data_IF_748478325704
#
_entry.id   IF_748478325704
#
_cell.length_a   1.000
_cell.length_b   1.000
_cell.length_c   1.000
_cell.angle_alpha   90.00
_cell.angle_beta   90.00
_cell.angle_gamma   90.00
#
_symmetry.space_group_name_H-M   'P 1'
#
loop_
_entity.id
_entity.type
_entity.pdbx_description
1 polymer ?
#
# COMPACT_ATOMS: atom_id res chain seq x y z
N UNK A 1 -25.37 -9.09 36.07
CA UNK A 1 -25.69 -7.79 36.15
C UNK A 1 -24.46 -7.37 36.22
N UNK A 2 -23.44 -7.21 35.42
CA UNK A 2 -22.04 -6.10 35.90
C UNK A 2 -21.11 -7.13 36.00
N UNK A 3 -20.48 -7.41 35.44
CA UNK A 3 -19.12 -8.12 34.73
C UNK A 3 -18.40 -8.17 32.94
N UNK A 4 -18.80 -6.84 32.66
CA UNK A 4 -18.89 -6.77 31.39
C UNK A 4 -18.31 -5.69 30.72
N UNK A 5 -17.51 -4.94 31.02
CA UNK A 5 -17.04 -3.38 30.74
C UNK A 5 -15.68 -3.05 31.35
N UNK A 6 -14.87 -3.90 30.79
CA UNK A 6 -13.36 -3.26 30.83
C UNK A 6 -12.41 -4.18 30.20
N UNK A 7 -12.64 -3.96 28.61
CA UNK A 7 -11.70 -4.34 27.66
C UNK A 7 -12.21 -3.63 26.33
N UNK A 8 -11.61 -2.47 25.99
CA UNK A 8 -11.39 -1.63 25.02
C UNK A 8 -10.89 -0.49 25.45
N UNK A 9 -9.57 -0.03 25.24
CA UNK A 9 -9.11 1.16 25.70
C UNK A 9 -7.59 1.00 26.04
N UNK A 10 -7.14 0.08 25.17
CA UNK A 10 -5.48 0.11 25.52
C UNK A 10 -5.22 0.47 23.93
N UNK A 11 -4.55 1.55 23.72
CA UNK A 11 -4.43 2.62 22.14
C UNK A 11 -3.72 2.12 21.71
N UNK A 12 -3.75 1.74 20.26
CA UNK A 12 -3.22 1.89 19.30
C UNK A 12 -2.10 3.11 19.52
N UNK A 13 -1.42 3.24 20.21
CA UNK A 13 -0.28 4.05 20.22
C UNK A 13 0.92 3.94 20.07
N UNK A 14 1.63 3.34 19.71
CA UNK A 14 3.28 2.80 19.67
C UNK A 14 3.39 2.08 18.32
N UNK A 15 3.49 2.63 17.18
CA UNK A 15 3.56 2.76 15.86
C UNK A 15 4.93 3.06 15.52
N UNK A 16 5.93 3.69 15.97
CA UNK A 16 7.18 4.34 16.05
C UNK A 16 7.45 4.24 17.40
N UNK A 17 8.12 3.75 18.60
CA UNK A 17 8.37 3.99 19.79
C UNK A 17 9.51 5.43 19.73
N UNK A 18 9.80 5.60 20.71
CA UNK A 18 10.79 7.41 20.73
C UNK A 18 12.18 6.56 20.08
N UNK A 19 12.80 7.22 20.02
CA UNK A 19 13.89 6.37 19.86
C UNK A 19 14.60 6.12 21.32
N UNK A 20 14.18 6.56 22.09
CA UNK A 20 14.93 7.02 23.37
C UNK A 20 16.59 7.33 24.00
N UNK A 21 17.13 7.67 22.93
CA UNK A 21 18.32 8.72 22.96
C UNK A 21 18.36 10.03 22.07
N UNK A 22 18.94 11.31 23.14
CA UNK A 22 18.67 12.22 22.80
C UNK A 22 20.22 12.22 21.26
N UNK A 23 20.20 12.48 20.17
CA UNK A 23 20.75 12.46 19.46
C UNK A 23 21.53 13.95 18.78
N UNK A 24 22.80 14.54 18.66
CA UNK A 24 22.88 15.62 18.20
C UNK A 24 23.52 15.44 16.50
N UNK A 25 23.47 16.46 15.88
CA UNK A 25 23.46 16.00 14.59
C UNK A 25 24.52 17.74 14.06
N UNK A 26 25.59 17.64 13.31
CA UNK A 26 25.77 18.96 12.41
C UNK A 26 24.89 18.84 11.18
N UNK A 27 24.60 20.28 10.95
CA UNK A 27 23.47 20.11 9.57
C UNK A 27 23.66 21.39 9.54
N UNK A 28 23.49 21.67 7.35
CA UNK A 28 22.98 22.98 6.94
C UNK A 28 21.33 23.29 7.10
N UNK A 29 21.04 24.60 7.23
CA UNK A 29 19.40 24.59 6.55
C UNK A 29 19.51 24.13 4.86
N UNK A 30 18.25 23.65 4.44
CA UNK A 30 18.12 23.21 3.25
C UNK A 30 16.81 24.17 2.68
N UNK A 31 16.79 23.97 1.61
CA UNK A 31 15.26 24.89 1.00
C UNK A 31 14.86 23.95 -0.21
N UNK A 32 13.41 23.50 0.09
CA UNK A 32 13.60 23.00 -1.30
C UNK A 32 11.71 22.93 -1.15
N UNK A 33 11.26 22.16 -1.88
CA UNK A 33 9.55 22.30 -2.51
C UNK A 33 8.63 22.04 -1.01
N UNK A 34 8.92 20.73 -0.47
CA UNK A 34 8.54 20.09 0.96
C UNK A 34 8.28 21.42 1.74
N UNK A 35 9.78 22.18 2.06
CA UNK A 35 9.99 23.50 3.04
C UNK A 35 9.28 24.55 2.82
N UNK A 36 8.79 24.84 1.00
CA UNK A 36 8.25 25.90 0.60
C UNK A 36 6.74 25.96 0.91
N UNK A 37 5.96 24.89 0.82
CA UNK A 37 4.85 24.78 0.80
C UNK A 37 4.37 23.71 2.28
N UNK A 38 5.23 23.60 3.36
CA UNK A 38 4.41 22.63 4.21
C UNK A 38 5.22 23.66 5.14
N UNK A 39 5.20 23.70 6.71
CA UNK A 39 5.69 24.33 7.88
C UNK A 39 6.53 23.11 8.42
N UNK A 40 7.51 22.76 7.83
CA UNK A 40 8.43 21.91 8.23
C UNK A 40 9.85 22.39 8.37
N UNK A 41 10.82 22.02 8.64
CA UNK A 41 12.22 22.63 8.98
C UNK A 41 12.79 21.34 7.98
N UNK A 42 13.83 21.99 7.48
CA UNK A 42 14.58 20.58 6.54
C UNK A 42 16.08 20.92 6.79
N UNK A 43 17.09 20.21 6.76
CA UNK A 43 17.90 20.45 6.93
C UNK A 43 19.15 19.24 6.45
N UNK A 44 20.24 19.58 5.95
CA UNK A 44 21.10 18.69 4.99
C UNK A 44 22.73 18.48 5.96
N UNK A 45 22.75 16.85 6.08
CA UNK A 45 24.30 17.01 7.15
C UNK A 45 24.92 15.47 6.86
N UNK A 46 25.66 15.14 7.74
CA UNK A 46 26.38 13.79 7.64
C UNK A 46 26.33 12.74 9.20
N UNK A 47 25.92 12.32 9.30
CA UNK A 47 25.84 11.21 10.77
C UNK A 47 26.82 10.27 10.87
N UNK A 48 27.69 9.55 11.87
CA UNK A 48 28.17 9.12 11.86
C UNK A 48 27.37 7.19 11.64
N UNK A 49 27.76 6.04 11.20
CA UNK A 49 27.38 5.22 11.12
C UNK A 49 26.80 4.79 12.27
N UNK A 50 27.22 4.77 13.53
CA UNK A 50 26.90 4.28 15.10
C UNK A 50 25.36 5.14 15.23
N UNK A 51 25.70 6.68 15.22
CA UNK A 51 24.39 7.51 15.05
C UNK A 51 22.84 6.93 14.44
N UNK A 52 23.23 6.59 12.82
CA UNK A 52 22.55 5.97 12.62
C UNK A 52 21.48 4.94 12.90
N UNK A 53 22.49 4.19 13.56
CA UNK A 53 21.89 2.51 14.25
C UNK A 53 20.90 2.97 15.35
N UNK A 54 21.66 3.71 16.44
CA UNK A 54 21.08 4.11 17.59
C UNK A 54 20.62 4.97 17.70
N UNK A 55 20.28 6.07 16.86
CA UNK A 55 19.52 7.14 16.97
C UNK A 55 18.18 6.62 15.97
N UNK A 56 18.46 5.75 15.38
CA UNK A 56 16.78 5.67 14.09
C UNK A 56 16.63 4.44 14.24
N UNK A 57 15.35 4.16 14.75
CA UNK A 57 14.38 2.75 14.41
C UNK A 57 14.00 2.44 12.93
N UNK A 58 13.86 0.97 13.11
CA UNK A 58 13.12 0.67 12.07
C UNK A 58 11.97 0.17 12.63
N UNK A 59 10.84 0.97 11.36
CA UNK A 59 9.35 0.85 11.04
C UNK A 59 9.07 -0.87 11.09
N UNK A 60 8.19 -1.34 11.69
CA UNK A 60 8.14 -3.16 12.07
C UNK A 60 7.32 -3.19 10.75
N UNK A 61 7.78 -4.17 10.28
CA UNK A 61 7.09 -4.92 9.09
C UNK A 61 5.38 -5.04 9.35
N UNK A 62 4.82 -5.51 8.17
CA UNK A 62 3.79 -5.44 8.08
C UNK A 62 3.01 -6.48 8.86
N UNK A 63 3.65 -7.51 9.38
CA UNK A 63 3.09 -8.72 10.21
C UNK A 63 2.75 -8.19 11.75
N UNK A 64 3.77 -6.84 12.01
CA UNK A 64 3.25 -6.22 13.29
C UNK A 64 2.21 -4.72 13.13
N UNK A 65 2.48 -4.16 12.12
CA UNK A 65 1.37 -3.25 11.96
C UNK A 65 1.15 -3.44 10.99
N UNK A 66 -0.31 -2.55 10.69
CA UNK A 66 -1.47 -3.11 9.15
C UNK A 66 -0.36 -2.21 8.26
N UNK A 67 -0.74 -2.75 7.21
CA UNK A 67 -0.24 -2.41 5.65
C UNK A 67 -0.85 -1.05 5.14
N UNK A 68 -1.92 -0.42 5.88
CA UNK A 68 -2.65 1.17 5.66
C UNK A 68 -1.94 1.81 6.73
N UNK A 69 -0.67 1.30 7.85
CA UNK A 69 -0.48 2.45 8.67
C UNK A 69 1.03 2.67 8.26
N UNK A 70 1.54 1.52 7.40
CA UNK A 70 2.78 1.70 7.22
C UNK A 70 3.10 2.94 6.49
N UNK A 71 4.55 3.57 6.38
CA UNK A 71 5.32 4.60 6.22
C UNK A 71 6.14 4.53 5.26
N UNK A 72 6.90 2.93 5.35
CA UNK A 72 8.11 2.44 4.43
C UNK A 72 7.23 1.25 3.89
N UNK A 73 8.09 0.58 3.18
CA UNK A 73 7.97 -0.76 2.91
C UNK A 73 8.35 -1.30 3.82
N UNK A 74 8.21 -2.82 3.76
CA UNK A 74 8.74 -3.71 4.57
C UNK A 74 10.37 -4.38 4.33
N UNK A 75 10.79 -4.21 4.90
CA UNK A 75 12.55 -4.99 5.09
C UNK A 75 12.75 -5.92 5.62
N UNK A 76 13.92 -6.69 5.11
CA UNK A 76 14.20 -7.93 5.90
C UNK A 76 15.41 -8.59 6.06
N UNK A 77 16.54 -8.63 6.63
CA UNK A 77 17.66 -9.05 6.64
C UNK A 77 18.03 -10.12 5.75
N UNK A 78 16.98 -10.79 5.16
CA UNK A 78 16.77 -12.06 4.01
C UNK A 78 16.11 -11.10 2.36
N UNK A 79 16.10 -9.78 2.48
CA UNK A 79 15.60 -9.06 1.27
C UNK A 79 17.06 -9.05 0.79
N UNK A 80 16.82 -9.43 -1.03
CA UNK A 80 18.06 -9.20 -2.24
C UNK A 80 18.35 -7.75 -1.53
N UNK A 81 17.75 -6.43 -1.27
CA UNK A 81 18.56 -5.43 -1.33
C UNK A 81 19.52 -5.22 0.14
N UNK A 82 19.19 -5.78 1.09
CA UNK A 82 20.01 -5.75 2.28
C UNK A 82 21.06 -6.83 1.87
N UNK A 83 21.13 -7.87 1.27
CA UNK A 83 21.93 -9.18 1.08
C UNK A 83 22.70 -8.01 -0.32
N UNK A 84 22.42 -7.52 -1.41
CA UNK A 84 23.48 -6.82 -2.48
C UNK A 84 24.14 -5.58 -1.46
N UNK A 85 23.31 -4.65 -0.86
CA UNK A 85 24.02 -4.11 -0.11
C UNK A 85 25.43 -4.34 1.03
N UNK A 86 24.98 -5.59 1.69
CA UNK A 86 26.04 -6.63 2.60
C UNK A 86 27.34 -6.81 1.38
N UNK A 87 26.95 -7.46 0.83
CA UNK A 87 27.82 -7.61 0.00
C UNK A 87 28.75 -6.93 -0.40
N UNK A 88 27.99 -5.47 -0.76
CA UNK A 88 28.62 -4.15 -1.47
C UNK A 88 29.77 -3.73 -0.58
N UNK A 89 29.02 -3.67 0.78
CA UNK A 89 30.16 -3.24 2.02
C UNK A 89 30.93 -4.18 2.16
N UNK A 90 30.92 -5.35 2.55
CA UNK A 90 31.83 -6.54 2.96
C UNK A 90 32.83 -6.76 1.87
N UNK A 91 32.34 -6.57 0.51
CA UNK A 91 33.58 -6.66 -0.76
C UNK A 91 34.17 -6.07 -1.31
N UNK A 92 34.22 -4.26 -0.92
CA UNK A 92 34.53 -3.17 -1.41
C UNK A 92 35.19 -2.49 0.02
N UNK A 93 36.20 -1.68 -0.45
CA UNK A 93 36.69 -0.95 0.63
C UNK A 93 36.41 0.79 -0.04
N UNK A 94 35.82 1.12 -1.69
CA UNK A 94 35.72 2.08 -1.75
C UNK A 94 34.24 2.36 -2.01
N UNK A 95 33.79 2.29 -1.32
CA UNK A 95 31.88 1.85 -1.43
C UNK A 95 31.60 3.91 -1.53
N UNK A 96 30.09 4.36 -1.48
CA UNK A 96 29.64 5.47 -1.57
C UNK A 96 28.12 4.92 -1.58
N UNK A 97 27.61 5.56 -0.71
CA UNK A 97 26.14 5.37 0.16
C UNK A 97 25.81 7.17 -0.05
N UNK A 98 24.17 6.38 -1.16
CA UNK A 98 23.30 7.90 -1.59
C UNK A 98 22.93 8.20 0.19
N UNK A 99 22.21 9.46 -0.02
CA UNK A 99 21.62 10.04 1.13
C UNK A 99 20.92 9.38 1.54
N UNK A 100 20.29 9.28 2.96
CA UNK A 100 19.17 8.79 3.86
C UNK A 100 18.46 10.17 3.78
N UNK A 101 16.91 9.69 3.66
CA UNK A 101 15.49 10.88 4.03
C UNK A 101 15.08 10.55 5.27
N UNK A 102 14.62 11.21 6.60
CA UNK A 102 14.76 11.10 7.69
C UNK A 102 13.50 12.39 7.76
N UNK A 103 12.65 11.54 8.75
CA UNK A 103 11.42 12.81 8.93
C UNK A 103 11.55 12.13 10.92
N UNK A 104 11.57 13.72 11.67
CA UNK A 104 11.18 13.70 12.66
C UNK A 104 10.28 14.64 13.19
N UNK A 105 9.43 14.30 14.49
CA UNK A 105 8.91 15.26 15.00
C UNK A 105 9.17 16.52 15.36
N UNK A 106 10.26 16.50 16.43
CA UNK A 106 10.77 18.18 16.45
C UNK A 106 12.36 17.56 17.14
N UNK A 107 12.75 18.83 16.36
CA UNK A 107 14.39 19.45 16.97
C UNK A 107 14.51 20.15 17.32
N UNK A 108 15.27 20.99 18.05
CA UNK A 108 16.12 22.08 18.37
C UNK A 108 17.15 22.72 17.98
N UNK A 109 17.26 23.55 17.13
CA UNK A 109 18.60 24.54 16.38
C UNK A 109 19.16 24.83 17.70
N UNK A 110 20.92 24.84 17.47
CA UNK A 110 21.67 25.80 18.01
C UNK A 110 21.23 26.93 17.54
N UNK A 111 22.18 28.25 17.94
CA UNK A 111 22.87 29.17 17.33
C UNK A 111 23.38 28.79 15.91
N UNK A 112 22.67 29.47 14.92
CA UNK A 112 23.47 29.43 13.36
C UNK A 112 24.97 29.82 13.46
N UNK A 113 26.12 29.43 12.73
CA UNK A 113 27.33 29.70 12.33
C UNK A 113 27.44 29.57 11.06
N UNK A 114 27.48 30.92 10.12
CA UNK A 114 27.88 30.85 8.37
C UNK A 114 28.89 30.32 8.36
N UNK A 115 29.25 29.93 7.20
CA UNK A 115 29.63 29.23 6.15
C UNK A 115 29.75 29.09 5.10
N UNK A 116 30.43 29.76 4.22
CA UNK A 116 30.38 30.39 2.93
C UNK A 116 28.75 31.24 2.92
N UNK A 117 27.92 30.56 1.88
CA UNK A 117 26.57 31.05 1.95
C UNK A 117 25.49 30.13 2.60
N UNK A 118 25.65 28.85 3.23
CA UNK A 118 24.97 28.14 4.12
C UNK A 118 25.38 28.96 5.80
N UNK A 119 24.04 28.31 6.32
CA UNK A 119 23.82 28.37 7.53
C UNK A 119 23.79 27.17 8.11
N UNK A 120 24.72 26.74 8.73
CA UNK A 120 25.40 25.80 9.79
C UNK A 120 24.67 25.79 10.97
N UNK A 121 23.94 24.60 11.89
CA UNK A 121 23.31 24.25 12.86
C UNK A 121 23.65 22.85 13.59
N UNK A 122 24.17 22.92 14.56
CA UNK A 122 23.56 21.76 15.75
C UNK A 122 22.30 21.86 15.45
N UNK A 123 21.96 20.16 15.61
CA UNK A 123 20.78 19.91 15.73
C UNK A 123 20.45 18.76 16.69
N UNK A 124 19.19 18.97 17.60
CA UNK A 124 19.15 18.41 19.15
C UNK A 124 18.22 17.54 18.33
N UNK A 125 18.16 16.28 18.06
CA UNK A 125 16.81 15.45 18.25
C UNK A 125 15.96 14.64 20.00
N UNK A 126 15.47 15.05 20.51
CA UNK A 126 15.63 14.63 21.70
C UNK A 126 14.90 13.38 21.90
N UNK A 127 14.94 12.53 22.72
CA UNK A 127 14.52 11.18 23.24
C UNK A 127 13.62 11.06 23.02
N UNK A 128 12.79 11.48 23.23
CA UNK A 128 10.79 11.26 22.85
C UNK A 128 10.41 11.98 21.54
N UNK A 129 11.64 12.34 20.67
CA UNK A 129 11.06 12.90 19.30
C UNK A 129 10.63 11.16 18.32
N UNK A 130 9.88 11.26 18.14
CA UNK A 130 9.79 9.88 16.94
C UNK A 130 10.33 10.24 16.10
N UNK A 131 10.75 9.20 14.86
CA UNK A 131 11.66 9.35 14.02
C UNK A 131 11.46 8.22 12.80
N UNK A 132 11.40 8.72 12.15
CA UNK A 132 11.20 7.72 10.98
C UNK A 132 11.96 7.89 9.61
N UNK A 133 12.48 7.00 9.02
CA UNK A 133 13.59 6.97 7.98
C UNK A 133 12.65 6.89 6.60
N UNK A 134 11.93 7.44 5.84
CA UNK A 134 11.46 7.74 4.74
C UNK A 134 12.43 7.15 3.70
N UNK A 135 13.32 7.57 3.22
CA UNK A 135 14.29 6.27 2.43
C UNK A 135 15.97 6.13 3.46
N UNK A 136 16.26 4.70 2.87
CA UNK A 136 17.30 4.20 3.34
C UNK A 136 16.97 2.82 4.37
N UNK A 137 15.76 2.57 5.00
CA UNK A 137 15.42 1.65 6.33
C UNK A 137 16.49 0.05 6.13
N UNK A 138 16.48 -0.07 4.53
CA UNK A 138 17.22 -1.32 4.16
C UNK A 138 18.88 -0.88 4.51
N UNK A 139 19.22 0.05 4.48
CA UNK A 139 20.89 0.72 4.88
C UNK A 139 20.74 0.82 6.12
N UNK A 140 19.89 1.13 6.87
CA UNK A 140 20.19 1.41 8.28
C UNK A 140 20.40 -0.32 8.69
N UNK A 141 19.23 -1.45 8.11
CA UNK A 141 19.42 -2.61 8.92
C UNK A 141 20.73 -3.44 8.34
N UNK A 142 21.00 -3.02 6.97
CA UNK A 142 22.29 -3.85 6.72
C UNK A 142 23.80 -2.90 7.42
N UNK A 143 23.57 -1.74 7.75
CA UNK A 143 24.83 -1.01 8.41
C UNK A 143 24.36 -1.67 10.27
N UNK A 144 23.74 -2.31 10.57
CA UNK A 144 23.56 -2.51 12.00
C UNK A 144 24.02 -4.09 12.03
N UNK A 145 24.23 -4.74 10.99
CA UNK A 145 25.06 -6.31 10.59
C UNK A 145 25.84 -5.84 10.72
N UNK A 146 26.32 -5.26 9.60
CA UNK A 146 27.98 -5.01 9.53
C UNK A 146 28.76 -3.99 10.61
N UNK A 147 27.68 -2.99 11.64
CA UNK A 147 28.49 -2.97 12.79
C UNK A 147 28.44 -3.92 13.85
N UNK A 148 27.49 -4.77 13.71
CA UNK A 148 28.27 -6.21 14.88
C UNK A 148 28.89 -6.98 14.66
N UNK A 149 29.80 -6.97 13.32
CA UNK A 149 30.92 -7.87 13.10
C UNK A 149 32.04 -6.61 12.84
N UNK A 150 32.14 -5.05 12.54
CA UNK A 150 33.32 -4.54 12.44
C UNK A 150 32.86 -3.31 13.05
N UNK A 151 33.01 -3.27 14.69
CA UNK A 151 32.77 -1.83 15.31
C UNK A 151 33.38 -0.79 14.64
N UNK A 152 34.74 -0.50 14.27
CA UNK A 152 35.39 0.16 13.55
C UNK A 152 34.52 1.01 12.07
N UNK A 153 33.58 0.43 11.61
CA UNK A 153 32.68 0.57 10.72
C UNK A 153 31.94 1.90 11.49
N UNK A 154 31.72 1.76 12.47
CA UNK A 154 30.85 3.12 13.33
C UNK A 154 31.77 4.51 12.96
N UNK A 155 32.93 5.02 13.00
CA UNK A 155 33.37 6.27 12.52
C UNK A 155 32.91 6.55 11.06
N UNK A 156 32.50 5.64 9.95
CA UNK A 156 32.26 6.07 9.47
C UNK A 156 31.09 7.13 9.14
N UNK A 157 30.95 7.63 7.91
CA UNK A 157 29.78 8.72 8.05
C UNK A 157 28.66 8.47 6.56
N UNK A 158 27.41 8.74 7.00
CA UNK A 158 26.65 8.60 5.74
C UNK A 158 25.86 10.45 5.61
N UNK A 159 25.67 10.60 4.35
CA UNK A 159 25.09 11.82 3.89
C UNK A 159 23.43 11.54 4.29
N UNK A 160 22.69 12.70 5.08
CA UNK A 160 21.43 12.98 5.25
C UNK A 160 20.57 13.78 5.35
N UNK A 161 18.89 13.82 4.53
CA UNK A 161 18.42 14.88 4.90
C UNK A 161 17.50 14.64 5.54
N UNK A 162 17.33 15.70 6.75
CA UNK A 162 16.68 15.65 7.74
C UNK A 162 15.35 16.73 8.20
N UNK A 163 14.02 16.10 8.00
CA UNK A 163 12.61 17.10 7.46
C UNK A 163 12.14 16.79 9.27
N UNK A 164 12.02 18.08 9.87
CA UNK A 164 11.41 18.45 11.55
C UNK A 164 10.13 18.52 11.16
N UNK A 165 8.90 17.67 10.82
CA UNK A 165 7.81 17.94 10.57
C UNK A 165 6.85 19.07 11.47
N UNK A 166 7.40 19.50 12.85
CA UNK A 166 6.27 19.64 13.86
C UNK A 166 5.50 19.82 13.94
N UNK A 167 5.19 18.06 14.68
CA UNK A 167 3.71 17.96 14.63
C UNK A 167 4.10 17.12 15.71
N UNK A 168 2.75 17.27 16.59
CA UNK A 168 2.73 15.64 17.78
C UNK A 168 3.32 13.99 17.66
N UNK A 169 2.54 13.53 16.87
CA UNK A 169 3.03 12.90 16.53
C UNK A 169 3.63 12.28 15.25
N UNK A 170 4.11 11.33 14.26
CA UNK A 170 4.77 11.26 13.23
C UNK A 170 3.39 10.89 12.47
N UNK A 171 2.45 10.18 12.67
CA UNK A 171 1.68 9.49 11.73
C UNK A 171 0.58 10.74 10.96
N UNK A 172 0.90 11.93 12.07
CA UNK A 172 0.14 13.19 11.48
C UNK A 172 0.84 13.76 10.69
N UNK A 173 2.14 13.05 9.81
CA UNK A 173 2.73 13.70 8.91
C UNK A 173 2.60 12.75 7.59
N UNK A 174 2.14 11.45 7.82
CA UNK A 174 1.95 9.85 7.57
C UNK A 174 1.92 10.12 5.44
N UNK A 175 0.72 11.17 5.71
CA UNK A 175 0.33 11.58 4.10
C UNK A 175 2.29 12.35 3.22
N UNK A 176 2.00 13.32 4.03
CA UNK A 176 3.49 13.91 3.54
C UNK A 176 4.78 13.15 3.34
N UNK A 177 4.86 12.26 4.94
CA UNK A 177 5.84 11.52 4.13
C UNK A 177 6.01 9.74 3.41
N UNK A 178 5.02 9.41 3.15
CA UNK A 178 4.06 8.79 2.11
C UNK A 178 4.55 9.08 0.74
N UNK A 179 3.92 10.75 0.65
CA UNK A 179 4.15 11.25 -1.06
C UNK A 179 5.83 11.19 -1.31
N UNK A 180 6.07 11.94 -0.07
CA UNK A 180 7.93 11.67 -0.51
C UNK A 180 8.59 10.32 -0.95
N UNK A 181 8.41 9.76 0.09
CA UNK A 181 8.59 8.14 -0.63
C UNK A 181 8.42 7.63 -1.94
N UNK A 182 7.18 7.76 -1.95
CA UNK A 182 6.83 8.07 -3.56
C UNK A 182 7.19 8.44 -4.58
N UNK A 183 7.60 9.87 -4.39
CA UNK A 183 8.37 10.49 -5.37
C UNK A 183 10.04 10.42 -5.32
N UNK A 184 10.30 9.79 -4.42
CA UNK A 184 12.00 9.21 -4.34
C UNK A 184 12.25 7.52 -4.84
N UNK A 185 11.08 6.88 -4.99
CA UNK A 185 10.87 5.95 -5.32
C UNK A 185 10.12 5.70 -6.48
N UNK A 186 9.54 6.83 -7.02
CA UNK A 186 8.63 5.77 -8.07
C UNK A 186 8.54 6.12 -9.23
N UNK A 187 9.72 6.85 -9.93
CA UNK A 187 10.75 6.25 -11.03
C UNK A 187 11.54 5.74 -10.73
N UNK A 188 12.46 5.09 -9.57
CA UNK A 188 13.27 4.39 -9.60
C UNK A 188 11.84 2.72 -9.92
N UNK A 189 13.06 1.63 -10.43
CA UNK A 189 11.89 0.51 -11.05
C UNK A 189 11.59 -0.33 -10.02
N UNK A 190 11.52 -0.07 -8.84
CA UNK A 190 11.03 -0.75 -7.43
C UNK A 190 10.70 0.39 -6.50
N UNK A 191 9.11 0.36 -6.43
CA UNK A 191 8.19 -0.26 -5.20
C UNK A 191 7.31 -0.64 -5.95
N UNK A 192 6.55 -1.34 -5.47
CA UNK A 192 5.77 -2.41 -6.13
C UNK A 192 4.63 -1.46 -6.41
N UNK A 193 4.01 -1.49 -7.59
CA UNK A 193 3.01 -0.90 -7.89
C UNK A 193 1.70 -0.11 -6.93
N UNK A 194 1.53 -1.58 -6.07
CA UNK A 194 0.81 -1.34 -5.00
C UNK A 194 1.23 -0.17 -4.16
N UNK A 195 2.40 -0.27 -3.81
CA UNK A 195 3.17 0.46 -2.65
C UNK A 195 2.97 2.03 -3.49
N UNK A 196 3.24 2.18 -4.40
CA UNK A 196 3.33 3.64 -5.08
C UNK A 196 2.18 4.18 -5.10
N UNK A 197 1.05 3.35 -5.76
CA UNK A 197 0.09 3.83 -5.92
C UNK A 197 -1.18 3.89 -4.35
N UNK A 198 -0.58 3.38 -3.57
CA UNK A 198 -1.23 4.04 -2.34
C UNK A 198 -0.29 5.48 -1.62
N UNK A 199 0.94 5.14 -1.73
CA UNK A 199 1.81 6.23 -0.85
C UNK A 199 1.57 7.34 -1.22
N UNK A 200 0.96 8.02 -3.35
CA UNK A 200 0.90 8.59 -3.82
C UNK A 200 -0.28 9.12 -4.01
N UNK A 201 -0.29 10.84 -3.22
CA UNK A 201 -1.07 11.44 -2.89
C UNK A 201 -1.78 12.80 -4.40
N UNK A 202 -0.57 12.64 -5.14
CA UNK A 202 -0.19 13.73 -5.84
C UNK A 202 -1.53 13.79 -7.18
N UNK A 203 -1.60 12.24 -7.43
CA UNK A 203 -2.84 11.97 -8.54
C UNK A 203 -4.37 12.15 -8.09
N UNK A 204 -5.04 12.32 -8.82
CA UNK A 204 -6.26 12.29 -8.35
C UNK A 204 -7.30 10.76 -8.01
N UNK A 205 -6.50 9.62 -8.63
CA UNK A 205 -7.23 8.31 -8.95
C UNK A 205 -6.47 7.93 -7.77
N UNK A 206 -5.04 7.96 -7.67
CA UNK A 206 -4.30 7.53 -6.19
C UNK A 206 -5.16 8.10 -4.97
N UNK A 207 -5.65 9.54 -4.52
CA UNK A 207 -6.30 9.74 -3.73
C UNK A 207 -7.61 9.07 -3.48
N UNK A 208 -8.27 8.85 -5.00
CA UNK A 208 -9.69 8.56 -4.57
C UNK A 208 -9.57 7.28 -4.39
N UNK A 209 -8.37 6.27 -4.66
CA UNK A 209 -8.63 4.76 -4.34
C UNK A 209 -8.24 4.92 -2.42
N UNK A 210 -7.32 5.75 -2.00
CA UNK A 210 -7.05 5.66 -0.72
C UNK A 210 -8.16 6.03 0.23
N UNK A 211 -9.47 6.79 -0.75
CA UNK A 211 -10.53 7.42 -0.21
C UNK A 211 -11.41 6.10 0.17
N UNK A 212 -11.67 5.47 -0.82
CA UNK A 212 -12.43 4.02 -0.98
C UNK A 212 -11.64 2.85 -0.34
N UNK A 213 -10.61 2.82 -0.02
CA UNK A 213 -9.88 1.56 1.05
C UNK A 213 -10.89 1.71 2.32
N UNK A 214 -11.12 3.02 3.03
CA UNK A 214 -11.56 3.57 4.19
C UNK A 214 -13.12 2.90 3.44
N UNK A 215 -13.79 2.88 2.49
CA UNK A 215 -15.04 2.24 2.70
C UNK A 215 -15.35 1.20 3.22
N UNK A 216 -16.51 0.96 4.22
CA UNK A 216 -17.12 0.14 5.13
C UNK A 216 -17.65 -0.48 3.78
N UNK A 217 -17.24 -2.19 4.56
CA UNK A 217 -17.71 -3.04 3.65
C UNK A 217 -18.88 -4.37 4.35
N UNK A 218 -18.93 -5.75 3.89
CA UNK A 218 -19.75 -6.58 4.69
C UNK A 218 -18.71 -7.09 6.24
N UNK A 219 -19.49 -7.50 6.86
CA UNK A 219 -18.90 -8.15 8.26
C UNK A 219 -17.91 -6.98 9.19
N UNK A 220 -18.42 -5.88 9.10
CA UNK A 220 -17.75 -4.69 10.18
C UNK A 220 -16.61 -4.26 9.28
N UNK A 221 -16.04 -4.96 8.39
CA UNK A 221 -14.53 -4.57 7.71
C UNK A 221 -14.91 -2.87 6.99
N UNK A 222 -13.55 -2.56 6.65
CA UNK A 222 -13.62 -1.84 5.57
C UNK A 222 -13.05 -2.51 4.67
N UNK A 223 -12.34 -2.12 3.20
CA UNK A 223 -11.72 -2.32 1.86
C UNK A 223 -10.33 -2.73 2.20
N UNK A 224 -10.06 -1.91 2.87
CA UNK A 224 -8.34 -1.85 3.67
C UNK A 224 -8.09 -3.50 4.19
N UNK A 225 -8.81 -3.77 4.84
CA UNK A 225 -8.92 -5.35 5.59
C UNK A 225 -8.92 -6.32 5.21
N UNK A 226 -9.27 -6.21 3.75
CA UNK A 226 -9.13 -6.79 2.82
C UNK A 226 -8.17 -7.01 1.19
N UNK A 227 -7.47 -6.01 1.51
CA UNK A 227 -6.45 -5.02 0.07
C UNK A 227 -5.03 -5.31 0.36
N UNK A 228 -4.24 -6.22 -0.20
CA UNK A 228 -3.16 -6.16 0.22
C UNK A 228 -2.11 -4.67 -0.60
N UNK A 229 -1.65 -4.15 0.18
CA UNK A 229 -1.22 -2.97 -0.23
C UNK A 229 0.20 -2.58 -0.60
N UNK A 230 0.87 -4.08 0.03
CA UNK A 230 2.09 -4.86 0.06
C UNK A 230 2.67 -5.03 -1.66
N UNK A 231 1.25 -5.50 -2.30
CA UNK A 231 1.53 -6.05 -2.78
C UNK A 231 1.44 -7.87 -3.00
N UNK A 232 1.89 -8.33 -1.96
CA UNK A 232 1.27 -9.63 -1.34
C UNK A 232 0.27 -9.88 -0.33
N UNK A 233 -0.39 -11.00 -1.24
CA UNK A 233 -1.89 -11.33 -0.72
C UNK A 233 -1.40 -12.09 0.86
N UNK A 234 -1.84 -12.00 2.48
CA UNK A 234 -1.90 -12.53 3.24
C UNK A 234 -2.68 -12.97 3.65
N UNK A 235 -3.26 -13.98 4.70
CA UNK A 235 -4.48 -14.38 4.88
C UNK A 235 -5.39 -13.38 5.80
N UNK A 236 -6.53 -13.50 5.44
CA UNK A 236 -7.73 -12.25 5.11
C UNK A 236 -7.97 -11.41 4.09
N UNK A 237 -6.59 -11.71 3.69
CA UNK A 237 -6.63 -10.60 2.14
C UNK A 237 -6.84 -11.14 1.21
N UNK A 238 -8.09 -10.52 -0.36
CA UNK A 238 -8.56 -10.81 -1.50
C UNK A 238 -7.72 -10.49 -1.91
N UNK A 239 -7.27 -9.15 -2.55
CA UNK A 239 -6.46 -8.50 -3.86
C UNK A 239 -5.91 -7.92 -3.52
N UNK A 240 -5.48 -7.72 -4.42
CA UNK A 240 -3.95 -6.87 -4.28
C UNK A 240 -5.14 -4.64 -4.97
N UNK A 241 -3.78 -4.19 -4.08
CA UNK A 241 -4.26 -2.68 -4.16
C UNK A 241 -4.31 -2.06 -5.83
N UNK A 242 -3.39 -2.99 -6.72
CA UNK A 242 -3.67 -2.93 -7.98
C UNK A 242 -5.06 -3.58 -8.36
N UNK A 243 -5.05 -4.31 -8.74
CA UNK A 243 -6.30 -5.01 -8.64
C UNK A 243 -7.69 -4.44 -8.50
N UNK A 244 -7.82 -4.14 -7.18
CA UNK A 244 -8.74 -3.21 -6.75
C UNK A 244 -8.64 -1.81 -7.59
N UNK A 245 -8.10 -1.13 -7.95
CA UNK A 245 -7.53 -0.15 -8.32
C UNK A 245 -7.91 -0.42 -10.23
N UNK A 246 -7.48 -1.01 -10.70
CA UNK A 246 -7.94 -2.37 -12.27
C UNK A 246 -9.50 -2.67 -12.26
N UNK A 247 -10.00 -2.78 -11.16
CA UNK A 247 -11.16 -2.89 -11.28
C UNK A 247 -12.14 -2.20 -11.02
N UNK A 248 -11.79 -0.82 -10.50
CA UNK A 248 -12.61 0.70 -10.11
C UNK A 248 -12.27 0.90 -11.81
N UNK A 249 -11.34 1.63 -12.63
CA UNK A 249 -10.95 1.17 -13.36
C UNK A 249 -11.79 1.04 -14.47
N UNK A 250 -11.73 -0.42 -14.94
CA UNK A 250 -12.78 -0.88 -15.85
C UNK A 250 -14.23 -1.00 -15.49
N UNK A 251 -14.89 -0.86 -14.14
CA UNK A 251 -16.21 -0.27 -13.93
C UNK A 251 -16.55 0.84 -14.69
N UNK A 252 -15.85 1.82 -14.41
CA UNK A 252 -15.91 3.09 -15.21
C UNK A 252 -15.83 3.30 -16.74
N UNK A 253 -15.02 2.51 -17.18
CA UNK A 253 -14.43 1.62 -18.61
C UNK A 253 -13.71 3.43 -19.31
N UNK A 254 -12.74 3.37 -18.14
CA UNK A 254 -11.55 4.45 -18.40
C UNK A 254 -10.47 3.99 -17.76
N UNK A 255 -9.24 4.90 -18.47
CA UNK A 255 -7.92 4.36 -17.86
C UNK A 255 -7.52 5.29 -16.81
N UNK A 256 -6.38 5.19 -16.36
CA UNK A 256 -5.86 5.86 -15.08
C UNK A 256 -5.11 7.45 -15.66
N UNK A 257 -5.22 7.88 -16.81
CA UNK A 257 -4.55 8.86 -17.12
C UNK A 257 -6.05 9.31 -17.60
N UNK A 258 -6.54 9.34 -17.74
CA UNK A 258 -7.77 10.22 -18.26
C UNK A 258 -8.73 9.83 -17.07
N UNK A 259 -9.00 8.99 -16.02
CA UNK A 259 -9.49 9.49 -14.74
C UNK A 259 -8.68 10.55 -13.83
N UNK A 260 -7.40 10.44 -13.92
CA UNK A 260 -6.99 11.74 -13.16
C UNK A 260 -7.07 12.86 -14.02
N UNK A 261 -7.21 13.10 -15.25
CA UNK A 261 -7.62 14.10 -16.19
C UNK A 261 -9.03 14.54 -15.39
N UNK A 262 -10.07 13.20 -14.93
CA UNK A 262 -11.14 13.99 -15.11
C UNK A 262 -11.52 14.03 -14.10
N UNK A 263 -10.96 13.56 -12.62
CA UNK A 263 -11.26 14.20 -11.53
C UNK A 263 -10.39 15.21 -11.03
N UNK A 264 -10.06 15.90 -11.44
CA UNK A 264 -9.42 17.15 -10.94
C UNK A 264 -10.49 18.30 -10.55
N UNK A 265 -11.57 18.28 -11.23
CA UNK A 265 -12.82 18.73 -10.77
C UNK A 265 -13.19 17.97 -9.03
N UNK A 266 -13.61 18.72 -8.77
CA UNK A 266 -13.87 18.44 -7.34
C UNK A 266 -15.70 18.12 -7.12
N UNK A 267 -16.33 18.41 -7.79
CA UNK A 267 -17.31 17.68 -8.41
C UNK A 267 -17.57 16.50 -8.74
N UNK A 268 -17.14 16.61 -9.64
CA UNK A 268 -17.08 15.05 -10.76
C UNK A 268 -15.91 14.20 -9.27
N UNK A 269 -15.11 14.27 -8.85
CA UNK A 269 -14.51 13.75 -7.94
C UNK A 269 -15.44 13.23 -7.10
N UNK A 270 -16.28 14.27 -6.37
CA UNK A 270 -17.34 13.78 -5.33
C UNK A 270 -18.19 12.66 -6.20
N UNK A 271 -18.43 12.46 -7.17
CA UNK A 271 -19.61 12.02 -7.41
C UNK A 271 -19.34 10.71 -7.70
N UNK A 272 -17.74 10.83 -8.70
CA UNK A 272 -16.92 9.65 -8.74
C UNK A 272 -16.46 8.20 -7.98
N UNK A 273 -16.50 8.46 -6.76
CA UNK A 273 -16.03 8.62 -5.25
C UNK A 273 -17.44 7.95 -4.90
N UNK A 274 -18.47 8.64 -4.36
CA UNK A 274 -19.65 8.05 -4.12
C UNK A 274 -20.01 6.57 -5.12
N UNK A 275 -19.98 6.95 -6.45
CA UNK A 275 -20.80 5.81 -7.13
C UNK A 275 -19.60 4.55 -7.03
N UNK A 276 -18.32 4.91 -6.96
CA UNK A 276 -17.50 3.73 -6.83
C UNK A 276 -17.58 3.04 -5.45
N UNK A 277 -17.81 3.96 -4.07
CA UNK A 277 -18.00 3.09 -3.29
C UNK A 277 -19.38 2.61 -2.90
N UNK A 278 -20.63 3.07 -3.88
CA UNK A 278 -22.01 2.21 -3.63
C UNK A 278 -21.48 0.57 -4.95
N UNK A 279 -20.25 0.78 -5.78
CA UNK A 279 -19.85 -0.25 -6.72
C UNK A 279 -19.64 -1.16 -5.55
N UNK A 280 -18.32 -0.81 -4.33
CA UNK A 280 -17.79 -1.68 -3.72
C UNK A 280 -18.44 -2.57 -2.92
N UNK A 281 -19.16 -1.31 -2.30
CA UNK A 281 -20.72 -2.13 -1.18
C UNK A 281 -21.09 -2.97 -1.90
N UNK A 282 -21.85 -3.29 -2.83
CA UNK A 282 -22.74 -3.95 -3.72
C UNK A 282 -21.94 -5.66 -3.67
N UNK A 283 -20.66 -5.00 -4.38
CA UNK A 283 -20.01 -6.54 -4.71
C UNK A 283 -19.13 -7.12 -3.32
N UNK A 284 -18.85 -6.60 -2.39
CA UNK A 284 -18.48 -7.02 -1.25
C UNK A 284 -19.65 -7.37 -0.33
N UNK A 285 -20.96 -7.04 -0.54
CA UNK A 285 -21.81 -8.11 0.39
C UNK A 285 -22.19 -9.09 -0.33
N UNK A 286 -22.18 -9.69 -1.45
CA UNK A 286 -22.29 -10.89 -2.05
C UNK A 286 -21.13 -11.52 -1.99
N UNK A 287 -20.15 -11.23 -1.45
CA UNK A 287 -18.79 -12.33 -1.42
C UNK A 287 -18.65 -13.22 -0.77
N UNK A 288 -18.30 -14.42 -0.30
CA UNK A 288 -17.97 -15.18 0.60
C UNK A 288 -16.29 -15.03 1.66
N UNK A 289 -16.93 -13.21 1.91
CA UNK A 289 -15.59 -13.32 2.61
C UNK A 289 -15.17 -13.79 4.19
N UNK A 290 -16.20 -14.35 4.56
CA UNK A 290 -15.89 -15.25 5.83
C UNK A 290 -14.91 -16.48 5.46
N UNK A 291 -14.72 -17.14 4.31
CA UNK A 291 -13.35 -17.71 3.92
C UNK A 291 -12.08 -17.56 3.79
N UNK A 292 -12.48 -16.33 4.11
CA UNK A 292 -10.77 -15.55 3.66
C UNK A 292 -10.03 -15.73 5.62
N UNK A 293 -10.88 -16.03 6.33
CA UNK A 293 -10.70 -16.00 7.76
C UNK A 293 -9.41 -16.69 8.70
N UNK A 294 -9.07 -17.91 8.14
CA UNK A 294 -8.18 -18.79 8.99
C UNK A 294 -7.42 -19.15 7.41
N UNK A 295 -5.54 -19.23 8.52
CA UNK A 295 -4.89 -19.43 7.04
C UNK A 295 -4.89 -20.41 6.08
N UNK A 296 -5.46 -22.04 6.77
CA UNK A 296 -5.54 -22.65 5.49
C UNK A 296 -6.67 -22.76 5.18
N UNK A 297 -7.65 -21.98 5.86
CA UNK A 297 -9.01 -21.90 4.80
C UNK A 297 -8.84 -20.90 3.09
N UNK A 298 -7.93 -19.46 3.65
CA UNK A 298 -7.66 -18.45 2.49
C UNK A 298 -6.45 -19.48 1.85
N UNK A 299 -5.78 -20.45 1.99
CA UNK A 299 -4.96 -21.07 1.34
C UNK A 299 -5.83 -22.20 0.20
N UNK A 300 -6.50 -22.88 0.73
CA UNK A 300 -7.85 -23.54 -0.37
C UNK A 300 -8.41 -22.65 -0.64
N UNK A 301 -9.27 -21.63 -0.33
CA UNK A 301 -10.00 -20.84 -1.25
C UNK A 301 -8.87 -19.76 -2.36
N UNK A 302 -8.07 -19.54 -2.13
CA UNK A 302 -7.44 -19.08 -3.30
C UNK A 302 -6.88 -19.83 -3.97
N UNK A 303 -6.78 -21.16 -3.92
CA UNK A 303 -6.34 -21.90 -4.89
C UNK A 303 -7.63 -22.29 -6.01
N UNK A 304 -8.76 -22.67 -5.10
CA UNK A 304 -10.18 -23.59 -5.57
C UNK A 304 -11.04 -22.95 -6.13
N UNK A 305 -10.86 -21.34 -5.39
CA UNK A 305 -12.79 -20.74 -5.67
C UNK A 305 -12.08 -19.76 -7.14
N UNK A 306 -13.22 -19.61 -7.46
CA UNK A 306 -13.27 -18.43 -8.77
C UNK A 306 -13.21 -17.01 -8.17
N UNK A 307 -14.05 -16.39 -7.46
CA UNK A 307 -14.48 -15.61 -6.61
C UNK A 307 -12.89 -15.26 -5.78
N UNK A 308 -12.08 -15.60 -5.78
CA UNK A 308 -10.91 -15.03 -4.98
C UNK A 308 -9.58 -14.67 -6.48
N UNK A 309 -10.21 -15.02 -7.93
CA UNK A 309 -9.10 -14.61 -8.82
C UNK A 309 -9.22 -13.27 -9.17
N UNK A 310 -7.76 -12.26 -9.66
CA UNK A 310 -8.08 -11.11 -10.41
C UNK A 310 -8.87 -10.96 -11.46
N UNK A 311 -8.93 -12.39 -12.34
CA UNK A 311 -9.72 -12.25 -13.28
C UNK A 311 -11.43 -11.99 -13.22
N UNK A 312 -11.78 -12.77 -12.03
CA UNK A 312 -13.15 -12.32 -11.40
C UNK A 312 -12.95 -10.84 -10.93
N UNK A 313 -12.72 -10.10 -10.21
CA UNK A 313 -12.42 -9.20 -10.01
C UNK A 313 -12.62 -7.97 -11.36
N UNK A 314 -12.02 -8.38 -12.51
CA UNK A 314 -12.15 -7.72 -13.59
C UNK A 314 -13.33 -8.02 -14.04
N UNK A 315 -13.93 -9.16 -14.30
CA UNK A 315 -14.92 -9.59 -14.90
C UNK A 315 -16.87 -8.85 -13.81
N UNK A 316 -16.36 -8.61 -12.18
CA UNK A 316 -17.07 -8.31 -12.01
C UNK A 316 -16.88 -6.50 -12.49
N UNK A 317 -16.09 -6.35 -12.82
CA UNK A 317 -15.96 -4.32 -13.18
C UNK A 317 -16.70 -4.20 -14.15
N UNK A 318 -16.63 -5.34 -15.22
CA UNK A 318 -17.62 -5.27 -16.55
C UNK A 318 -19.00 -5.52 -16.21
N UNK A 319 -19.08 -6.66 -15.44
CA UNK A 319 -20.85 -6.51 -14.98
C UNK A 319 -21.35 -5.37 -14.22
N UNK A 320 -20.64 -4.69 -13.66
CA UNK A 320 -20.95 -3.18 -13.05
C UNK A 320 -21.05 -1.94 -14.16
N UNK A 321 -20.25 -2.34 -15.58
CA UNK A 321 -19.98 -1.24 -16.29
C UNK A 321 -21.79 -1.97 -16.72
N UNK A 322 -21.80 -2.73 -16.82
CA UNK A 322 -23.25 -3.35 -18.01
C UNK A 322 -24.62 -2.87 -16.84
N UNK A 323 -24.49 -3.07 -15.83
CA UNK A 323 -25.70 -2.23 -14.71
C UNK A 323 -25.81 -1.12 -15.33
N UNK A 324 -24.40 -0.08 -15.54
CA UNK A 324 -24.62 1.34 -15.31
C UNK A 324 -24.80 1.75 -17.24
N UNK A 325 -24.39 0.80 -18.15
CA UNK A 325 -24.92 1.27 -19.03
C UNK A 325 -26.40 0.78 -19.37
N UNK A 326 -26.91 -0.65 -19.02
CA UNK A 326 -27.93 -0.76 -18.96
C UNK A 326 -29.62 0.31 -18.06
N UNK A 327 -28.43 0.77 -17.28
CA UNK A 327 -29.23 1.91 -16.63
C UNK A 327 -29.45 3.29 -17.34
N UNK A 328 -28.59 3.45 -18.72
CA UNK A 328 -28.79 4.39 -19.35
C UNK A 328 -30.49 4.15 -20.38
N UNK A 329 -30.43 3.17 -20.71
CA UNK A 329 -31.45 3.15 -21.47
C UNK A 329 -32.89 2.59 -20.31
N UNK A 330 -32.77 1.50 -19.34
CA UNK A 330 -34.16 1.28 -18.84
C UNK A 330 -34.61 2.74 -17.66
N UNK A 331 -33.57 3.46 -17.26
CA UNK A 331 -33.82 4.44 -16.13
C UNK A 331 -33.63 3.99 -15.18
N UNK A 332 -33.19 3.14 -14.65
CA UNK A 332 -32.93 2.18 -13.42
C UNK A 332 -31.46 1.18 -12.83
N UNK A 333 -30.74 1.98 -12.42
CA UNK A 333 -29.82 0.71 -11.43
C UNK A 333 -29.95 -0.03 -10.74
N UNK A 334 -30.07 -1.39 -11.28
CA UNK A 334 -30.52 -2.43 -10.47
C UNK A 334 -29.57 -3.43 -10.04
N UNK A 335 -28.97 -2.91 -8.62
CA UNK A 335 -27.93 -3.37 -7.73
C UNK A 335 -28.02 -4.68 -7.39
N UNK A 336 -29.38 -4.77 -7.36
CA UNK A 336 -29.65 -6.00 -6.63
C UNK A 336 -29.28 -7.54 -7.57
N UNK A 337 -29.45 -6.71 -8.75
CA UNK A 337 -29.24 -8.29 -9.46
C UNK A 337 -27.70 -8.70 -9.18
N UNK A 338 -26.89 -7.96 -8.50
CA UNK A 338 -25.67 -9.11 -8.28
C UNK A 338 -26.06 -10.06 -6.98
N UNK A 339 -26.90 -10.12 -6.12
CA UNK A 339 -27.46 -10.48 -5.00
C UNK A 339 -27.79 -11.96 -6.12
N UNK A 340 -27.90 -12.02 -7.33
CA UNK A 340 -27.85 -13.79 -8.22
C UNK A 340 -26.47 -14.24 -8.04
N UNK A 341 -25.31 -13.89 -7.73
CA UNK A 341 -24.31 -14.17 -7.96
C UNK A 341 -23.73 -15.40 -6.77
N UNK A 342 -24.71 -15.23 -5.75
CA UNK A 342 -24.53 -15.87 -4.61
C UNK A 342 -25.15 -17.88 -5.08
N UNK A 343 -25.82 -17.42 -6.58
CA UNK A 343 -26.93 -18.99 -6.72
C UNK A 343 -25.23 -19.40 -7.67
N UNK A 344 -24.39 -18.60 -8.16
CA UNK A 344 -23.22 -19.23 -8.97
C UNK A 344 -22.21 -20.35 -7.98
N UNK A 345 -21.38 -21.51 -9.06
CA UNK A 345 -20.26 -22.15 -8.05
C UNK A 345 -19.26 -21.53 -8.28
N UNK A 346 -19.32 -20.53 -7.29
CA UNK A 346 -18.08 -19.41 -7.18
C UNK A 346 -16.62 -20.17 -6.20
N UNK A 347 -16.70 -20.99 -5.51
CA UNK A 347 -16.02 -21.43 -4.64
C UNK A 347 -15.35 -22.83 -5.01
N UNK A 348 -15.50 -23.27 -6.39
CA UNK A 348 -14.59 -23.62 -7.04
C UNK A 348 -14.49 -23.58 -8.37
N UNK A 349 -13.34 -23.82 -9.45
CA UNK A 349 -12.94 -23.43 -10.78
C UNK A 349 -13.17 -24.85 -11.50
N UNK A 350 -13.39 -26.36 -10.82
CA UNK A 350 -13.92 -27.21 -11.08
C UNK A 350 -15.27 -27.59 -11.97
N UNK A 351 -16.19 -26.78 -11.71
CA UNK A 351 -17.64 -26.70 -12.27
C UNK A 351 -17.50 -26.90 -13.59
N UNK A 352 -18.27 -27.40 -14.68
CA UNK A 352 -18.50 -27.71 -15.72
C UNK A 352 -19.00 -26.56 -16.63
N UNK A 353 -19.88 -25.45 -15.54
CA UNK A 353 -19.87 -24.35 -16.51
C UNK A 353 -18.73 -23.75 -16.95
N UNK A 354 -17.61 -23.66 -15.76
CA UNK A 354 -16.42 -22.81 -16.11
C UNK A 354 -15.62 -23.54 -16.79
N UNK A 355 -15.78 -24.62 -17.01
CA UNK A 355 -14.97 -25.76 -17.87
C UNK A 355 -15.51 -25.70 -19.29
N UNK A 356 -16.33 -25.74 -19.26
CA UNK A 356 -17.09 -25.76 -20.66
C UNK A 356 -17.28 -23.94 -21.43
N UNK A 357 -17.36 -23.32 -21.08
CA UNK A 357 -16.81 -21.65 -21.02
C UNK A 357 -15.22 -21.21 -20.93
N UNK A 358 -14.55 -22.19 -20.90
CA UNK A 358 -13.08 -22.38 -21.39
C UNK A 358 -12.40 -21.55 -20.20
N UNK A 359 -13.06 -21.05 -19.42
CA UNK A 359 -12.96 -20.08 -18.21
C UNK A 359 -11.73 -20.90 -17.38
N UNK A 360 -11.76 -22.16 -16.75
CA UNK A 360 -11.28 -23.49 -16.34
C UNK A 360 -10.53 -24.45 -16.88
N UNK A 361 -8.92 -24.58 -17.22
CA UNK A 361 -8.76 -25.45 -17.51
C UNK A 361 -7.95 -26.99 -16.55
N UNK A 362 -8.69 -27.27 -17.22
CA UNK A 362 -8.10 -29.04 -16.34
C UNK A 362 -6.58 -29.24 -17.14
N UNK A 363 -5.81 -30.01 -16.16
CA UNK A 363 -4.90 -30.79 -16.48
C UNK A 363 -4.37 -31.76 -15.74
N UNK A 364 -4.83 -32.81 -16.74
CA UNK A 364 -4.18 -34.11 -16.14
C UNK A 364 -2.44 -34.36 -15.76
N UNK A 365 -1.87 -34.56 -15.46
CA UNK A 365 -0.56 -35.31 -14.92
C UNK A 365 -0.12 -36.03 -14.16
N UNK A 366 1.09 -36.91 -13.85
CA UNK A 366 1.28 -38.27 -13.32
C UNK A 366 0.35 -38.20 -12.15
N UNK A 367 -0.96 -38.50 -11.88
CA UNK A 367 -1.90 -38.75 -10.72
C UNK A 367 -2.71 -37.68 -10.24
N UNK A 368 -2.02 -36.64 -10.70
CA UNK A 368 -2.81 -35.55 -9.93
C UNK A 368 -3.97 -34.60 -11.02
N UNK A 369 -4.91 -34.48 -10.87
CA UNK A 369 -5.94 -33.58 -11.73
C UNK A 369 -5.71 -32.32 -11.33
N UNK A 370 -5.23 -31.40 -12.03
CA UNK A 370 -5.19 -29.56 -11.81
C UNK A 370 -6.17 -29.25 -12.73
N UNK A 371 -7.11 -28.42 -11.72
CA UNK A 371 -7.35 -27.61 -12.79
C UNK A 371 -7.13 -25.84 -12.15
N UNK A 372 -7.46 -24.91 -13.30
CA UNK A 372 -6.55 -23.82 -13.46
C UNK A 372 -7.35 -22.42 -13.87
N UNK A 373 -7.11 -21.63 -13.62
CA UNK A 373 -8.30 -20.38 -14.51
C UNK A 373 -7.01 -19.81 -15.85
N UNK A 374 -8.01 -19.87 -16.72
CA UNK A 374 -7.34 -19.78 -18.10
C UNK A 374 -7.21 -18.23 -17.89
N UNK A 375 -6.05 -17.65 -18.53
CA UNK A 375 -5.48 -16.19 -18.55
C UNK A 375 -6.19 -15.60 -19.78
N UNK A 376 -6.44 -14.43 -19.39
CA UNK A 376 -7.44 -13.13 -20.43
C UNK A 376 -8.72 -13.83 -20.57
N UNK A 377 -9.56 -14.68 -19.53
CA UNK A 377 -10.79 -14.65 -19.72
C UNK A 377 -11.78 -14.20 -18.69
N UNK A 378 -11.28 -13.03 -18.84
CA UNK A 378 -12.53 -12.20 -17.82
C UNK A 378 -13.52 -11.90 -18.70
N UNK A 379 -13.26 -11.26 -20.02
CA UNK A 379 -14.43 -11.33 -20.83
C UNK A 379 -15.27 -12.49 -20.90
N UNK A 380 -15.44 -13.50 -21.19
CA UNK A 380 -15.87 -14.41 -20.90
C UNK A 380 -16.39 -14.96 -19.73
N UNK A 381 -16.03 -14.47 -18.43
CA UNK A 381 -16.75 -14.54 -16.82
C UNK A 381 -17.60 -13.55 -16.82
N UNK A 382 -17.35 -12.35 -17.53
CA UNK A 382 -18.18 -11.30 -17.48
C UNK A 382 -19.80 -11.74 -18.57
N UNK A 383 -19.35 -12.03 -19.19
CA UNK A 383 -20.26 -12.37 -20.62
C UNK A 383 -21.38 -13.64 -19.61
N UNK A 384 -20.69 -14.65 -19.05
CA UNK A 384 -21.50 -15.92 -18.44
C UNK A 384 -22.21 -14.68 -17.24
N UNK A 385 -21.48 -14.16 -16.55
CA UNK A 385 -21.85 -13.27 -14.98
C UNK A 385 -23.21 -12.89 -15.78
N UNK A 386 -23.56 -11.52 -17.01
CA UNK A 386 -24.58 -11.28 -17.38
C UNK A 386 -25.56 -11.72 -17.76
N UNK A 387 -25.19 -13.14 -18.60
CA UNK A 387 -26.15 -13.79 -18.97
C UNK A 387 -27.17 -14.32 -17.74
N UNK A 388 -26.34 -14.74 -16.74
CA UNK A 388 -26.58 -15.65 -15.21
C UNK A 388 -28.11 -14.65 -15.10
N UNK A 389 -27.54 -13.30 -14.30
CA UNK A 389 -27.93 -12.11 -13.79
C UNK A 389 -28.68 -11.44 -14.73
N UNK A 390 -29.17 -12.18 -15.69
CA UNK A 390 -30.10 -10.89 -16.75
C UNK A 390 -29.68 -9.57 -16.97
N UNK A 391 -28.48 -9.23 -16.93
CA UNK A 391 -27.75 -7.97 -17.53
C UNK A 391 -27.51 -8.11 -18.72
N UNK A 392 -27.92 -7.19 -19.65
CA UNK A 392 -27.22 -6.64 -20.95
C UNK A 392 -25.64 -6.67 -20.91
N UNK A 393 -25.23 -6.75 -21.57
CA UNK A 393 -23.35 -6.93 -21.88
C UNK A 393 -23.17 -5.17 -22.27
N UNK A 394 -22.41 -4.57 -21.81
CA UNK A 394 -22.01 -3.28 -21.75
C UNK A 394 -21.10 -3.42 -23.32
N UNK A 395 -21.29 -2.32 -24.02
CA UNK A 395 -20.80 -2.22 -25.45
C UNK A 395 -19.71 -2.55 -25.27
N UNK A 396 -18.49 -2.47 -24.48
CA UNK A 396 -17.08 -3.34 -24.26
C UNK A 396 -16.89 -4.23 -24.24
N UNK A 397 -18.22 -5.38 -24.07
CA UNK A 397 -18.22 -6.65 -24.07
C UNK A 397 -18.65 -7.29 -25.23
N UNK A 398 -18.68 -6.52 -26.24
CA UNK A 398 -18.85 -6.94 -27.11
C UNK A 398 -18.32 -7.77 -28.57
#
# INVERSE_FOLDING_TARGET
>A
MDALATTIEQGYDTYLPPSGVDLTLGAFMARQGLSEHHDMIMLEGSMSMADLVGGFPVEQNSDVIPEYDKMQRDVSSGDVRTRRLDRYLNDRTDWLLPQLVIFVTQGQLSRAVKIGPNLAHSVTLPADAERVICDGQGRRVTVAGVLAERAAFGAFTIPFKLIITKTARIRDAKRVICQAFADLNGEVTKPNASINGHFNTSRPMDRLMDELLETEIADGKCLQDITALNGLIKPGQLWTYKQVKDMVLKSKGTTEGKANAFLRDDERYADFLENCRVFIRQVFKVLPLGQLSAQEEHKAAIKEALWTKSLFALALAWVARSLTEDALFSGKLEWAKLEGLAKLPLHTLDDPMWIEAGISLVRDGRGDRRVTINKGTDDAIARLLCRHLRIQPSQGLF
#
